data_IF_614278318524
#
_entry.id   IF_614278318524
#
_cell.length_a   1.000
_cell.length_b   1.000
_cell.length_c   1.000
_cell.angle_alpha   90.00
_cell.angle_beta   90.00
_cell.angle_gamma   90.00
#
_symmetry.space_group_name_H-M   'P 1'
#
loop_
_entity.id
_entity.type
_entity.pdbx_description
1 polymer ?
#
# COMPACT_ATOMS: atom_id res chain seq x y z
N UNK A 1 9.36 -14.03 -6.00
CA UNK A 1 9.12 -13.16 -4.56
C UNK A 1 9.17 -14.46 -3.37
N UNK A 2 10.10 -14.50 -2.64
CA UNK A 2 9.76 -15.29 -1.60
C UNK A 2 9.25 -15.22 -0.38
N UNK A 3 8.30 -15.19 0.27
CA UNK A 3 7.45 -14.96 1.32
C UNK A 3 8.00 -14.98 2.36
N UNK A 4 7.41 -15.44 3.65
CA UNK A 4 7.73 -14.58 5.13
C UNK A 4 7.62 -16.52 5.19
N UNK A 5 7.06 -17.09 4.80
CA UNK A 5 6.99 -18.64 5.04
C UNK A 5 7.80 -19.41 3.83
N UNK A 6 8.85 -18.96 3.36
CA UNK A 6 9.83 -19.54 2.86
C UNK A 6 9.48 -20.41 1.30
N UNK A 7 8.24 -20.17 0.89
CA UNK A 7 7.54 -20.45 -0.57
C UNK A 7 7.82 -18.98 -1.58
N UNK A 8 8.75 -19.88 -2.79
CA UNK A 8 8.83 -18.64 -3.93
C UNK A 8 7.60 -18.76 -4.58
N UNK A 9 6.90 -17.93 -4.17
CA UNK A 9 5.82 -17.44 -5.00
C UNK A 9 6.50 -16.81 -6.80
N UNK A 10 5.92 -17.04 -8.14
CA UNK A 10 6.24 -16.48 -9.03
C UNK A 10 5.03 -15.26 -9.00
N UNK A 11 5.74 -14.53 -9.53
CA UNK A 11 5.10 -12.82 -9.93
C UNK A 11 4.47 -13.15 -11.09
N UNK A 12 3.41 -12.85 -11.64
CA UNK A 12 2.64 -12.38 -12.74
C UNK A 12 3.70 -11.17 -13.45
N UNK A 13 3.94 -10.64 -12.76
CA UNK A 13 4.67 -9.19 -13.30
C UNK A 13 4.89 -7.93 -12.47
N UNK A 14 5.97 -6.98 -12.97
CA UNK A 14 6.16 -5.77 -12.32
C UNK A 14 5.44 -4.68 -13.05
N UNK A 15 4.25 -3.88 -12.35
CA UNK A 15 3.69 -2.54 -12.88
C UNK A 15 4.78 -1.47 -12.11
N UNK A 16 5.01 -0.37 -12.80
CA UNK A 16 6.13 0.95 -13.04
C UNK A 16 5.02 2.09 -12.69
N UNK A 17 5.38 3.11 -11.71
CA UNK A 17 4.93 4.05 -11.30
C UNK A 17 3.57 3.90 -11.23
N UNK A 18 3.07 3.24 -10.47
CA UNK A 18 1.83 3.01 -9.99
C UNK A 18 1.21 4.27 -8.74
N UNK A 19 0.20 5.09 -8.91
CA UNK A 19 -0.03 6.14 -8.11
C UNK A 19 -0.61 5.28 -6.81
N UNK A 20 -0.18 5.47 -5.62
CA UNK A 20 -0.38 4.92 -4.31
C UNK A 20 -1.11 6.29 -3.39
N UNK A 21 -2.13 6.36 -3.32
CA UNK A 21 -3.26 7.69 -2.37
C UNK A 21 -3.52 7.36 -1.04
N UNK A 22 -2.17 7.70 -0.21
CA UNK A 22 -2.64 8.16 1.14
C UNK A 22 -2.76 9.19 2.24
N UNK A 23 -3.97 9.33 2.23
CA UNK A 23 -4.52 10.31 3.13
C UNK A 23 -5.04 11.65 1.92
N UNK A 24 -3.55 12.56 2.20
CA UNK A 24 -3.31 13.59 0.94
C UNK A 24 -1.88 13.86 -0.01
N UNK A 25 -1.32 12.32 0.75
CA UNK A 25 0.11 12.10 -0.24
C UNK A 25 -0.39 10.77 -1.35
N UNK A 26 0.37 11.41 -2.44
CA UNK A 26 0.26 10.32 -3.53
C UNK A 26 1.88 10.02 -4.15
N UNK A 27 2.27 8.87 -3.43
CA UNK A 27 3.49 7.84 -3.91
C UNK A 27 3.21 7.08 -4.84
N UNK A 28 4.23 7.01 -5.68
CA UNK A 28 4.45 6.46 -6.86
C UNK A 28 5.17 5.19 -6.65
N UNK A 29 4.87 4.08 -6.97
CA UNK A 29 5.61 2.54 -6.67
C UNK A 29 5.59 1.82 -7.62
N UNK A 30 6.59 0.65 -7.38
CA UNK A 30 6.86 0.19 -8.19
C UNK A 30 6.28 -1.03 -7.50
N UNK A 31 5.54 -1.94 -8.18
CA UNK A 31 4.51 -3.27 -7.11
C UNK A 31 4.66 -4.82 -8.24
N UNK A 32 5.43 -5.52 -7.87
CA UNK A 32 5.15 -7.04 -8.19
C UNK A 32 3.72 -7.25 -8.31
N UNK A 33 2.94 -8.17 -8.83
CA UNK A 33 1.59 -8.63 -9.14
C UNK A 33 1.83 -10.38 -9.20
N UNK A 34 0.87 -10.64 -7.77
CA UNK A 34 1.17 -12.50 -7.65
C UNK A 34 -0.36 -12.61 -7.39
N UNK A 35 -0.74 -13.82 -8.06
CA UNK A 35 -2.09 -14.56 -7.80
C UNK A 35 -2.37 -15.12 -6.61
N UNK A 36 -3.07 -14.58 -6.20
CA UNK A 36 -3.91 -14.96 -5.19
C UNK A 36 -3.30 -15.08 -4.04
N UNK A 37 -2.68 -13.73 -3.51
CA UNK A 37 -2.01 -13.21 -2.04
C UNK A 37 -3.04 -13.29 -0.96
N UNK A 38 -2.52 -13.49 -0.12
CA UNK A 38 -3.50 -13.78 1.27
C UNK A 38 -3.71 -12.16 1.89
N UNK A 39 -3.00 -10.51 1.01
CA UNK A 39 -2.93 -9.20 1.06
C UNK A 39 -3.88 -8.66 -0.02
N UNK A 40 -4.06 -7.78 0.16
CA UNK A 40 -4.42 -6.61 -1.39
C UNK A 40 -3.12 -5.99 -1.55
N UNK A 41 -2.57 -5.59 -0.59
CA UNK A 41 -1.33 -5.08 -0.88
C UNK A 41 -0.35 -5.52 -0.09
N UNK A 42 1.25 -5.41 -0.33
CA UNK A 42 2.50 -5.69 0.69
C UNK A 42 3.15 -4.55 0.55
N UNK A 43 3.18 -3.58 1.32
CA UNK A 43 4.61 -2.10 1.25
C UNK A 43 5.69 -2.65 2.19
N UNK A 44 6.72 -2.59 1.44
CA UNK A 44 8.51 -3.14 2.13
C UNK A 44 8.65 -2.10 1.82
N UNK A 45 10.31 -2.18 2.66
CA UNK A 45 11.33 -0.91 2.60
C UNK A 45 11.61 -0.06 1.41
N UNK A 46 11.22 -0.31 0.48
CA UNK A 46 11.17 1.00 -0.25
C UNK A 46 9.97 2.00 -0.45
N UNK A 47 8.60 1.36 0.13
CA UNK A 47 7.86 2.53 0.46
C UNK A 47 8.33 3.39 1.76
N UNK A 48 9.20 2.69 2.77
CA UNK A 48 9.16 2.70 4.15
C UNK A 48 10.27 3.93 3.89
N UNK A 49 11.32 3.75 3.23
CA UNK A 49 12.36 4.80 2.88
C UNK A 49 12.34 6.21 1.88
N UNK A 50 11.20 5.73 0.98
CA UNK A 50 10.77 6.76 0.30
C UNK A 50 9.79 7.63 1.08
N UNK A 51 9.35 7.54 1.80
CA UNK A 51 8.25 8.17 2.50
C UNK A 51 8.50 8.40 3.88
N UNK A 52 9.92 8.16 4.23
CA UNK A 52 10.38 8.43 5.47
C UNK A 52 9.77 7.22 6.97
N UNK A 53 9.09 6.35 6.64
CA UNK A 53 7.83 5.82 7.23
C UNK A 53 8.39 5.55 8.17
N UNK A 54 6.99 5.88 9.47
CA UNK A 54 7.41 5.76 10.77
C UNK A 54 6.65 5.23 11.52
N UNK A 55 6.42 3.92 12.24
CA UNK A 55 5.41 3.09 12.72
C UNK A 55 5.37 3.85 14.02
N UNK A 56 4.21 3.80 14.90
CA UNK A 56 3.94 4.30 16.21
C UNK A 56 2.96 3.19 16.48
N UNK A 57 3.58 1.93 17.40
CA UNK A 57 2.78 1.12 18.50
C UNK A 57 2.47 2.03 19.78
N UNK A 58 1.15 1.63 20.26
CA UNK A 58 0.63 2.27 21.34
C UNK A 58 0.29 0.71 22.25
N UNK A 59 0.35 0.59 23.35
CA UNK A 59 0.01 0.11 24.41
C UNK A 59 -1.24 -0.96 24.66
N UNK A 60 -2.31 -0.17 24.19
CA UNK A 60 -3.72 -0.84 24.04
C UNK A 60 -3.60 -1.74 22.49
N UNK A 61 -2.77 -1.50 21.66
CA UNK A 61 -2.66 -2.59 21.02
C UNK A 61 -2.36 -1.90 19.47
N UNK A 62 -3.16 -0.10 19.67
CA UNK A 62 -2.86 0.34 18.75
C UNK A 62 -2.14 0.66 17.92
N UNK A 63 -1.93 0.82 16.32
CA UNK A 63 -0.63 1.13 15.46
C UNK A 63 -0.96 2.27 14.56
N UNK A 64 0.15 3.22 14.31
CA UNK A 64 -0.27 4.38 13.65
C UNK A 64 0.84 4.20 12.58
N UNK A 65 0.75 4.78 11.47
CA UNK A 65 1.66 4.85 10.49
C UNK A 65 1.57 6.27 10.23
N UNK A 66 2.51 6.79 10.11
CA UNK A 66 3.05 8.53 9.83
C UNK A 66 4.19 8.10 8.54
N UNK A 67 3.78 8.96 7.71
CA UNK A 67 4.44 8.92 6.73
C UNK A 67 4.87 10.20 5.82
N UNK A 68 5.95 11.05 5.33
CA UNK A 68 6.42 12.04 4.71
C UNK A 68 5.92 12.19 3.17
N UNK A 69 5.88 12.84 2.42
CA UNK A 69 5.66 13.30 0.88
C UNK A 69 6.99 13.65 0.43
N UNK A 70 7.86 12.69 -0.19
CA UNK A 70 8.88 12.91 -0.52
C UNK A 70 8.89 14.14 -1.46
N UNK A 71 8.13 14.58 -1.86
CA UNK A 71 8.02 15.93 -2.91
C UNK A 71 7.86 17.15 -1.92
N UNK A 72 7.63 17.20 -0.57
CA UNK A 72 7.12 18.24 0.01
C UNK A 72 7.40 17.78 1.42
N UNK A 73 6.90 19.27 1.91
CA UNK A 73 7.11 19.28 3.70
C UNK A 73 5.90 18.78 4.52
N UNK A 74 4.54 18.12 3.41
CA UNK A 74 3.81 17.59 3.81
C UNK A 74 4.05 16.19 4.49
N UNK A 75 2.98 15.44 6.07
CA UNK A 75 2.98 14.73 6.85
C UNK A 75 1.60 14.08 6.51
N UNK A 76 1.32 12.58 6.81
CA UNK A 76 -0.26 12.01 6.62
C UNK A 76 -0.32 11.09 8.13
N UNK A 77 -0.87 10.99 8.74
CA UNK A 77 -0.78 10.18 10.16
C UNK A 77 -2.38 8.84 9.43
N UNK A 78 -1.61 8.07 9.33
CA UNK A 78 -2.66 6.85 9.13
C UNK A 78 -2.55 5.71 10.60
N UNK A 79 -3.93 5.92 10.53
CA UNK A 79 -4.50 4.74 11.72
C UNK A 79 -4.40 3.62 11.00
N UNK A 80 -4.36 2.73 11.90
CA UNK A 80 -4.45 1.01 11.09
C UNK A 80 -5.34 0.53 12.23
N UNK A 81 -5.71 -0.35 11.64
CA UNK A 81 -7.03 -1.35 12.46
C UNK A 81 -7.03 -2.98 12.20
N UNK A 82 -7.14 -3.61 13.39
CA UNK A 82 -7.19 -5.19 12.98
C UNK A 82 -7.70 -5.85 11.76
N UNK A 83 -6.82 -6.44 10.87
CA UNK A 83 -7.06 -7.58 10.06
C UNK A 83 -8.53 -8.17 10.02
N UNK A 84 -9.77 -7.46 9.07
CA UNK A 84 -10.98 -8.24 9.41
C UNK A 84 -12.01 -7.34 10.28
N UNK A 85 -11.45 -6.46 10.72
CA UNK A 85 -12.31 -5.46 11.25
C UNK A 85 -11.83 -4.13 10.02
N UNK A 86 -12.26 -3.69 9.13
CA UNK A 86 -12.24 -2.71 8.27
C UNK A 86 -12.76 -0.98 9.26
N UNK A 87 -12.20 -0.41 9.03
CA UNK A 87 -12.88 1.02 10.11
C UNK A 87 -14.06 1.21 9.77
N UNK A 88 -14.59 2.09 10.53
CA UNK A 88 -16.45 2.80 9.94
C UNK A 88 -15.84 4.21 9.36
N UNK A 89 -14.83 3.75 7.79
CA UNK A 89 -15.00 4.94 6.90
C UNK A 89 -15.96 5.35 6.01
N UNK A 90 -16.40 5.88 5.77
CA UNK A 90 -17.69 6.39 4.76
C UNK A 90 -17.14 6.16 3.25
N UNK A 91 -18.14 5.09 2.72
CA UNK A 91 -17.79 4.43 1.56
C UNK A 91 -17.60 5.67 0.68
N UNK A 92 -15.78 6.46 0.17
CA UNK A 92 -15.81 6.83 -1.12
C UNK A 92 -15.70 5.79 -1.85
N UNK A 93 -17.06 6.00 -3.39
CA UNK A 93 -16.44 4.74 -3.70
C UNK A 93 -15.53 5.04 -4.97
N UNK A 94 -14.58 3.52 -4.20
CA UNK A 94 -13.80 3.65 -5.13
C UNK A 94 -13.54 3.83 -6.88
N UNK A 95 -13.53 4.51 -7.47
CA UNK A 95 -13.65 4.66 -8.99
C UNK A 95 -13.34 3.81 -9.79
N UNK A 96 -13.96 2.98 -10.59
CA UNK A 96 -14.11 1.63 -11.37
C UNK A 96 -12.55 2.08 -12.05
N UNK A 97 -11.29 1.54 -12.47
CA UNK A 97 -10.97 1.30 -13.21
C UNK A 97 -11.29 1.56 -14.75
N UNK A 98 -11.10 2.37 -15.66
CA UNK A 98 -10.95 2.28 -16.99
C UNK A 98 -10.97 1.24 -17.88
N UNK A 99 -11.54 0.85 -19.06
CA UNK A 99 -11.40 -0.06 -19.93
C UNK A 99 -10.16 -0.16 -20.45
N UNK A 100 -9.25 1.14 -20.69
CA UNK A 100 -8.21 1.34 -21.15
C UNK A 100 -6.91 0.55 -19.86
N UNK A 101 -7.28 0.48 -18.69
CA UNK A 101 -6.53 0.58 -17.13
C UNK A 101 -6.19 -1.40 -17.75
N UNK A 102 -7.55 -1.68 -18.40
CA UNK A 102 -7.04 -3.35 -18.65
C UNK A 102 -6.48 -3.21 -19.63
N UNK A 103 -6.15 -2.75 -20.61
CA UNK A 103 -5.94 -3.09 -21.88
C UNK A 103 -4.22 -2.81 -22.15
N UNK A 104 -3.86 -1.95 -20.68
CA UNK A 104 -2.40 -1.96 -20.93
C UNK A 104 -1.88 -2.69 -19.89
N UNK A 105 -2.71 -4.06 -19.47
CA UNK A 105 -2.33 -5.63 -18.61
C UNK A 105 -2.09 -6.75 -19.84
N UNK A 106 -2.15 -6.32 -21.22
CA UNK A 106 -2.14 -7.21 -22.23
C UNK A 106 -0.91 -7.22 -23.08
#
# INVERSE_FOLDING_TARGET
MQSANRTVEQTLGLTKNVPFIFGTITVYLQVHIITDPAYKVLLGRPFDVLTESTVQNYKDGGQTLIIADPNSTQRCVLPTHERGRPPVVIKAEIPKPSEDFWSLMN
#
